data_IF_386940954648
#
_entry.id   IF_386940954648
#
_cell.length_a   1.000
_cell.length_b   1.000
_cell.length_c   1.000
_cell.angle_alpha   90.00
_cell.angle_beta   90.00
_cell.angle_gamma   90.00
#
_symmetry.space_group_name_H-M   'P 1'
#
loop_
_entity.id
_entity.type
_entity.pdbx_description
1 polymer ?
#
# COMPACT_ATOMS: atom_id res chain seq x y z
N UNK A 1 -18.58 -8.99 15.12
CA UNK A 1 -18.03 -7.80 14.60
C UNK A 1 -19.01 -6.76 14.29
N UNK A 2 -18.32 -5.91 14.56
CA UNK A 2 -18.89 -4.54 14.14
C UNK A 2 -19.56 -4.34 13.15
N UNK A 3 -18.24 -4.37 12.34
CA UNK A 3 -18.90 -4.08 11.17
C UNK A 3 -19.96 -4.99 10.01
N UNK A 4 -20.32 -6.39 10.75
CA UNK A 4 -21.14 -7.24 10.10
C UNK A 4 -22.68 -6.64 10.89
N UNK A 5 -22.40 -6.34 11.83
CA UNK A 5 -23.45 -5.44 12.83
C UNK A 5 -23.40 -4.24 12.08
N UNK A 6 -23.08 -3.87 11.50
CA UNK A 6 -22.96 -2.13 10.99
C UNK A 6 -24.07 -2.67 9.39
N UNK A 7 -23.53 -3.50 9.02
CA UNK A 7 -24.24 -4.06 7.33
C UNK A 7 -25.71 -4.67 7.81
N UNK A 8 -25.84 -5.56 8.87
CA UNK A 8 -26.99 -5.30 9.07
C UNK A 8 -28.08 -4.63 9.19
N UNK A 9 -27.81 -3.84 10.03
CA UNK A 9 -28.53 -2.85 10.49
C UNK A 9 -28.96 -1.69 9.38
N UNK A 10 -27.98 -1.37 8.78
CA UNK A 10 -28.31 -0.62 7.26
C UNK A 10 -29.29 -1.49 6.38
N UNK A 11 -28.48 -2.89 6.47
CA UNK A 11 -29.85 -3.38 5.11
C UNK A 11 -31.22 -3.66 5.67
N UNK A 12 -31.69 -3.72 7.41
CA UNK A 12 -32.97 -4.02 7.67
C UNK A 12 -33.76 -2.64 8.30
N UNK A 13 -32.69 -1.26 8.67
CA UNK A 13 -33.58 -0.14 8.79
C UNK A 13 -33.37 0.40 7.54
N UNK A 14 -34.17 0.66 6.89
CA UNK A 14 -34.32 1.65 6.16
C UNK A 14 -34.65 3.82 6.66
N UNK A 15 -35.36 3.10 7.28
CA UNK A 15 -34.83 4.95 7.83
C UNK A 15 -33.70 4.96 8.61
N UNK A 16 -32.63 4.31 9.32
CA UNK A 16 -31.14 4.89 9.51
C UNK A 16 -30.92 4.60 8.66
N UNK A 17 -30.58 3.85 7.22
CA UNK A 17 -29.82 3.88 5.94
C UNK A 17 -30.44 5.32 5.05
N UNK A 18 -31.43 5.52 5.12
CA UNK A 18 -31.82 6.85 4.49
C UNK A 18 -31.02 8.12 5.40
N UNK A 19 -31.29 8.41 6.47
CA UNK A 19 -30.73 9.43 7.19
C UNK A 19 -29.02 9.48 6.53
N UNK A 20 -28.91 7.97 6.75
CA UNK A 20 -26.80 8.24 6.22
C UNK A 20 -26.96 8.45 4.87
N UNK A 21 -27.48 7.86 4.31
CA UNK A 21 -27.47 8.58 2.78
C UNK A 21 -27.92 10.18 2.43
N UNK A 22 -29.05 10.64 3.43
CA UNK A 22 -28.45 11.93 3.43
C UNK A 22 -27.30 13.21 3.90
N UNK A 23 -27.32 12.26 4.62
CA UNK A 23 -25.54 13.02 5.18
C UNK A 23 -24.70 12.90 4.47
N UNK A 24 -24.49 11.89 3.87
CA UNK A 24 -23.53 11.71 2.71
C UNK A 24 -23.71 11.69 1.31
N UNK A 25 -23.48 12.82 0.87
CA UNK A 25 -23.49 13.11 -0.81
C UNK A 25 -22.75 12.52 -1.40
N UNK A 26 -21.39 12.40 -1.01
CA UNK A 26 -20.38 12.37 -1.60
C UNK A 26 -19.51 11.54 -0.68
N UNK A 27 -18.94 10.26 -1.62
CA UNK A 27 -18.21 8.98 -0.47
C UNK A 27 -16.92 8.70 -1.40
N UNK A 28 -15.70 9.01 -0.92
CA UNK A 28 -14.38 9.33 -1.28
C UNK A 28 -13.78 8.11 -0.62
N UNK A 29 -13.17 6.94 -1.23
CA UNK A 29 -12.34 5.83 -0.46
C UNK A 29 -11.01 5.55 -1.08
N UNK A 30 -9.88 5.93 -0.04
CA UNK A 30 -8.74 6.18 -0.61
C UNK A 30 -8.16 4.13 -0.11
N UNK A 31 -7.38 4.01 -0.87
CA UNK A 31 -6.80 2.95 -0.18
C UNK A 31 -7.71 1.53 -0.58
N UNK A 32 -8.63 1.70 -1.88
CA UNK A 32 -10.19 0.64 -2.00
C UNK A 32 -9.49 -0.58 -2.38
N UNK A 33 -8.05 -1.15 -2.78
CA UNK A 33 -7.55 -2.48 -2.50
C UNK A 33 -7.10 -3.23 -1.48
N UNK A 34 -7.61 -2.11 -0.37
CA UNK A 34 -7.53 -2.83 1.07
C UNK A 34 -8.80 -3.07 1.89
N UNK A 35 -9.78 -2.81 1.28
CA UNK A 35 -11.02 -3.09 1.48
C UNK A 35 -11.44 -4.54 1.48
N UNK A 36 -12.18 -4.62 2.81
CA UNK A 36 -12.85 -6.36 2.96
C UNK A 36 -14.39 -5.94 2.12
N UNK A 37 -14.70 -6.94 1.76
CA UNK A 37 -16.66 -7.56 0.67
C UNK A 37 -17.49 -6.80 1.37
N UNK A 38 -17.19 -6.85 3.10
CA UNK A 38 -18.38 -6.65 3.93
C UNK A 38 -18.48 -4.52 4.08
N UNK A 39 -16.76 -4.37 4.05
CA UNK A 39 -16.85 -2.74 3.62
C UNK A 39 -17.84 -2.51 2.07
N UNK A 40 -16.82 -2.74 0.99
CA UNK A 40 -17.68 -2.71 -0.01
C UNK A 40 -18.85 -2.43 0.24
N UNK A 41 -19.77 -3.85 0.90
CA UNK A 41 -21.16 -3.61 0.34
C UNK A 41 -22.10 -2.49 1.06
N UNK A 42 -21.00 -1.80 2.66
CA UNK A 42 -21.37 -0.72 3.48
C UNK A 42 -21.40 0.36 2.43
N UNK A 43 -20.50 0.61 1.73
CA UNK A 43 -20.22 1.42 1.05
C UNK A 43 -20.84 2.13 0.12
N UNK A 44 -21.66 0.70 -1.06
CA UNK A 44 -22.56 0.46 -1.79
C UNK A 44 -23.65 1.31 -1.38
N UNK A 45 -24.37 0.32 -0.12
CA UNK A 45 -25.42 1.14 0.66
C UNK A 45 -25.70 2.63 1.55
N UNK A 46 -24.83 2.92 1.52
CA UNK A 46 -24.71 4.61 1.69
C UNK A 46 -24.13 5.39 0.29
N UNK A 47 -23.83 4.82 -0.87
CA UNK A 47 -23.58 5.74 -1.74
C UNK A 47 -24.94 5.73 -2.48
N UNK A 48 -25.60 5.10 -2.61
CA UNK A 48 -27.23 4.86 -3.34
C UNK A 48 -28.22 5.64 -3.05
N UNK A 49 -29.01 6.20 -3.62
CA UNK A 49 -29.36 6.09 -5.07
C UNK A 49 -28.51 6.69 -5.81
N UNK A 50 -27.90 8.12 -5.41
CA UNK A 50 -26.93 9.14 -6.44
C UNK A 50 -25.91 8.51 -6.76
N UNK A 51 -25.25 7.32 -6.28
CA UNK A 51 -24.07 7.14 -6.50
C UNK A 51 -22.52 7.78 -6.91
N UNK A 52 -22.50 8.82 -5.75
CA UNK A 52 -21.41 9.83 -6.21
C UNK A 52 -19.81 9.27 -5.14
N UNK A 53 -19.67 8.58 -5.84
CA UNK A 53 -18.81 7.77 -5.16
C UNK A 53 -17.47 7.26 -6.01
N UNK A 54 -16.24 8.13 -5.22
CA UNK A 54 -14.98 8.07 -6.09
C UNK A 54 -14.30 7.22 -5.26
N UNK A 55 -13.10 6.45 -5.86
CA UNK A 55 -12.34 5.45 -5.21
C UNK A 55 -11.06 5.77 -5.95
N UNK A 56 -10.52 5.62 -5.32
CA UNK A 56 -8.88 5.33 -5.57
C UNK A 56 -8.08 4.35 -4.60
N UNK A 57 -7.09 3.50 -5.38
CA UNK A 57 -6.53 2.38 -5.31
C UNK A 57 -5.70 1.99 -5.91
N UNK A 58 -4.84 1.03 -5.82
CA UNK A 58 -3.55 0.37 -6.72
C UNK A 58 -3.81 -0.96 -6.26
N UNK A 59 -4.63 -1.97 -6.98
CA UNK A 59 -4.76 -3.42 -7.31
C UNK A 59 -3.09 -4.09 -7.20
N UNK A 60 -1.77 -3.84 -7.77
CA UNK A 60 -0.78 -4.52 -7.18
C UNK A 60 0.06 -4.44 -5.89
N UNK A 61 -1.05 -3.32 -4.69
CA UNK A 61 -0.53 -2.99 -3.70
C UNK A 61 -1.49 -3.34 -2.89
N UNK A 62 -2.68 -4.66 -2.83
CA UNK A 62 -2.83 -5.50 -2.19
C UNK A 62 -2.63 -6.38 -1.39
N UNK A 63 -1.74 -5.86 -0.43
CA UNK A 63 -0.94 -6.99 0.61
C UNK A 63 -1.48 -7.47 1.65
N UNK A 64 -3.24 -6.73 1.99
CA UNK A 64 -3.91 -7.31 3.78
C UNK A 64 -4.94 -8.85 3.07
N UNK A 65 -5.00 -9.07 2.06
CA UNK A 65 -5.62 -10.70 2.03
C UNK A 65 -5.77 -11.33 3.59
N UNK A 66 -4.71 -11.34 4.57
CA UNK A 66 -4.66 -12.19 5.71
C UNK A 66 -5.65 -11.25 6.74
N UNK A 67 -5.88 -9.90 6.39
CA UNK A 67 -7.14 -9.20 6.98
C UNK A 67 -8.72 -9.06 6.77
N UNK A 68 -8.88 -10.32 5.35
CA UNK A 68 -10.13 -10.10 4.45
C UNK A 68 -9.84 -8.93 3.34
N UNK A 69 -9.07 -8.24 2.98
CA UNK A 69 -8.62 -7.62 1.97
C UNK A 69 -9.10 -8.03 0.45
N UNK A 70 -9.85 -7.91 -0.33
CA UNK A 70 -9.93 -8.36 -1.58
C UNK A 70 -9.78 -7.69 -2.85
N UNK A 71 -8.92 -8.02 -3.47
CA UNK A 71 -8.55 -6.93 -4.60
C UNK A 71 -10.15 -7.25 -5.77
N UNK A 72 -10.14 -8.42 -5.58
CA UNK A 72 -11.46 -8.43 -6.78
C UNK A 72 -12.35 -7.07 -6.39
N UNK A 73 -12.71 -6.54 -5.30
CA UNK A 73 -13.15 -5.92 -5.07
C UNK A 73 -13.26 -4.87 -6.11
N UNK A 74 -11.67 -4.64 -6.21
CA UNK A 74 -11.58 -3.01 -7.46
C UNK A 74 -12.50 -3.39 -8.77
N UNK A 75 -11.75 -4.83 -9.35
CA UNK A 75 -12.72 -5.09 -10.61
C UNK A 75 -14.45 -5.63 -9.97
N UNK A 76 -14.76 -6.07 -9.46
CA UNK A 76 -16.29 -5.93 -9.40
C UNK A 76 -16.43 -4.41 -9.06
N UNK A 77 -16.23 -3.77 -8.35
CA UNK A 77 -16.48 -1.77 -8.53
C UNK A 77 -16.72 -1.65 -10.38
N UNK A 78 -15.69 -1.75 -11.25
CA UNK A 78 -15.91 -1.66 -12.81
C UNK A 78 -16.84 -2.32 -12.94
N UNK A 79 -17.77 -3.74 -12.66
CA UNK A 79 -18.76 -4.17 -12.93
C UNK A 79 -19.96 -3.92 -12.48
N UNK A 80 -19.93 -3.37 -11.14
CA UNK A 80 -21.59 -2.50 -10.39
C UNK A 80 -21.23 -1.31 -10.79
N UNK A 81 -20.34 -0.43 -11.35
CA UNK A 81 -20.63 0.88 -11.67
C UNK A 81 -20.01 1.21 -13.09
N UNK A 82 -20.92 0.38 -14.46
CA UNK A 82 -20.55 0.25 -15.82
C UNK A 82 -20.40 2.01 -16.17
N UNK A 83 -20.94 2.57 -15.31
CA UNK A 83 -21.26 4.33 -15.92
C UNK A 83 -19.48 4.84 -15.60
N UNK A 84 -18.85 4.42 -14.19
CA UNK A 84 -17.63 4.95 -13.94
C UNK A 84 -16.57 5.35 -14.62
N UNK A 85 -16.32 6.60 -14.59
CA UNK A 85 -14.97 7.06 -15.43
C UNK A 85 -14.22 6.63 -14.95
N UNK A 86 -12.96 5.87 -15.47
CA UNK A 86 -11.60 4.98 -15.02
C UNK A 86 -10.36 6.10 -15.42
N UNK A 87 -9.95 6.63 -14.44
CA UNK A 87 -8.44 7.50 -14.62
C UNK A 87 -7.32 6.49 -13.97
N UNK A 88 -6.21 6.60 -14.86
CA UNK A 88 -5.31 5.93 -14.71
C UNK A 88 -4.26 6.71 -14.18
N UNK A 89 -3.48 6.81 -13.16
CA UNK A 89 -2.26 7.78 -12.73
C UNK A 89 -0.81 6.56 -13.20
N UNK A 90 -0.54 6.74 -14.37
CA UNK A 90 0.55 6.21 -14.87
C UNK A 90 1.69 6.05 -14.52
N UNK A 91 2.08 7.38 -13.93
CA UNK A 91 3.18 8.62 -14.08
C UNK A 91 4.21 7.94 -12.46
N UNK A 92 4.81 7.52 -12.36
CA UNK A 92 5.11 7.84 -11.15
C UNK A 92 6.63 8.70 -10.90
N UNK A 93 6.41 9.23 -9.71
CA UNK A 93 6.81 10.67 -9.37
C UNK A 93 8.14 10.18 -8.37
N UNK A 94 8.01 9.31 -7.70
CA UNK A 94 8.59 9.24 -6.66
C UNK A 94 10.11 7.83 -6.77
N UNK A 95 9.79 7.35 -7.43
CA UNK A 95 11.06 5.90 -7.67
C UNK A 95 11.26 6.70 -9.29
N UNK A 96 13.18 6.30 -9.19
CA UNK A 96 13.53 6.10 -10.45
C UNK A 96 13.35 4.93 -11.63
N UNK A 97 13.41 4.76 -12.72
CA UNK A 97 13.20 3.88 -13.50
C UNK A 97 13.78 2.64 -13.35
N UNK A 98 14.70 2.39 -12.63
CA UNK A 98 15.49 1.24 -12.41
C UNK A 98 14.59 0.41 -11.34
N UNK A 99 13.77 1.30 -10.19
CA UNK A 99 13.19 0.73 -8.89
C UNK A 99 11.66 0.50 -9.62
N UNK A 100 11.11 1.35 -10.47
CA UNK A 100 9.78 1.44 -11.06
C UNK A 100 9.93 0.04 -12.11
N UNK A 101 10.86 -0.58 -12.67
CA UNK A 101 11.23 -1.68 -13.78
C UNK A 101 11.31 -2.68 -13.04
N UNK A 102 11.83 -3.12 -12.13
CA UNK A 102 12.43 -3.93 -11.09
C UNK A 102 11.04 -4.49 -10.44
N UNK A 103 9.90 -3.02 -9.89
CA UNK A 103 8.74 -3.55 -9.22
C UNK A 103 7.97 -3.93 -9.93
N UNK A 104 7.77 -3.62 -11.73
CA UNK A 104 7.12 -3.90 -12.53
C UNK A 104 7.52 -5.49 -12.99
N UNK A 105 8.36 -6.04 -12.91
CA UNK A 105 8.94 -7.08 -13.19
C UNK A 105 8.62 -8.00 -12.08
N UNK A 106 8.41 -7.61 -11.13
CA UNK A 106 8.15 -8.56 -9.69
C UNK A 106 6.23 -8.93 -10.12
N UNK A 107 6.21 -7.86 -10.07
CA UNK A 107 4.06 -8.07 -10.60
C UNK A 107 3.72 -8.12 -11.61
N UNK A 108 4.06 -8.29 -12.69
CA UNK A 108 3.90 -8.89 -14.01
C UNK A 108 3.74 -10.55 -13.41
N UNK A 109 4.00 -11.04 -12.66
CA UNK A 109 4.27 -12.38 -12.44
C UNK A 109 2.31 -12.73 -11.58
N UNK A 110 2.09 -11.55 -11.32
CA UNK A 110 0.56 -11.30 -11.30
C UNK A 110 -0.45 -11.97 -11.76
N UNK A 111 -1.55 -12.66 -12.42
CA UNK A 111 -2.30 -12.80 -13.29
C UNK A 111 -3.86 -11.87 -13.11
N UNK A 112 -4.47 -12.00 -11.91
CA UNK A 112 -5.20 -10.88 -11.68
C UNK A 112 -5.14 -9.96 -11.22
N UNK A 113 -4.93 -8.80 -12.56
CA UNK A 113 -4.37 -7.35 -12.32
C UNK A 113 -5.00 -6.72 -13.07
N UNK A 114 -5.33 -5.12 -13.04
CA UNK A 114 -5.09 -3.90 -14.05
C UNK A 114 -4.29 -4.08 -14.83
N UNK A 115 -4.04 -3.93 -16.06
CA UNK A 115 -3.08 -3.85 -16.94
C UNK A 115 -3.22 -2.13 -16.93
N UNK A 116 -1.81 -1.61 -16.41
CA UNK A 116 -0.84 -0.69 -16.14
C UNK A 116 0.50 -0.73 -17.03
N UNK A 117 0.57 0.68 -17.74
CA UNK A 117 2.38 0.79 -17.89
C UNK A 117 2.47 1.68 -17.02
N UNK A 118 3.55 1.76 -15.98
CA UNK A 118 3.79 2.50 -15.08
C UNK A 118 5.39 2.78 -15.70
N UNK A 119 5.08 4.55 -16.03
CA UNK A 119 6.54 4.75 -16.22
C UNK A 119 7.05 6.34 -15.27
N UNK A 120 8.27 5.90 -15.44
CA UNK A 120 8.64 6.83 -14.45
C UNK A 120 9.29 7.80 -14.93
N UNK A 121 8.72 9.33 -13.88
CA UNK A 121 8.99 10.92 -14.13
C UNK A 121 10.61 10.72 -14.04
N UNK A 122 11.96 10.05 -13.15
CA UNK A 122 13.15 10.20 -13.22
C UNK A 122 13.65 9.04 -13.40
N UNK A 123 14.61 9.35 -14.35
CA UNK A 123 15.07 8.58 -15.38
C UNK A 123 16.55 8.01 -15.03
N UNK A 124 17.53 8.84 -13.97
CA UNK A 124 18.54 8.75 -13.88
C UNK A 124 18.45 8.38 -12.18
N UNK A 125 19.17 7.05 -11.63
CA UNK A 125 18.87 6.59 -10.42
C UNK A 125 20.57 6.46 -10.44
N UNK A 126 20.72 5.77 -9.18
CA UNK A 126 22.62 5.35 -8.41
C UNK A 126 22.06 3.24 -8.85
N UNK A 127 21.01 2.79 -9.38
CA UNK A 127 20.28 1.30 -9.51
C UNK A 127 19.91 0.38 -8.47
N UNK A 128 19.93 -0.26 -8.35
CA UNK A 128 19.64 -1.44 -7.74
C UNK A 128 20.72 -2.50 -7.07
N UNK A 129 21.39 -2.69 -5.96
CA UNK A 129 22.31 -3.62 -5.90
C UNK A 129 21.73 -4.53 -5.22
N UNK A 130 22.11 -5.75 -5.26
CA UNK A 130 21.87 -6.99 -4.88
C UNK A 130 23.13 -7.93 -4.02
N UNK A 131 23.15 -7.54 -2.87
CA UNK A 131 24.47 -8.17 -2.01
C UNK A 131 23.46 -9.83 -1.38
N UNK A 132 24.65 -10.43 -1.35
CA UNK A 132 24.31 -11.95 -0.96
C UNK A 132 25.58 -12.32 0.08
N UNK A 133 25.41 -12.85 0.92
CA UNK A 133 26.37 -12.50 2.15
C UNK A 133 26.16 -14.22 2.85
N UNK A 134 27.57 -14.92 3.38
CA UNK A 134 27.43 -15.81 3.63
C UNK A 134 27.16 -16.41 4.89
N UNK A 135 26.64 -15.30 5.72
CA UNK A 135 26.20 -15.38 6.81
C UNK A 135 25.72 -14.17 7.84
N UNK A 136 25.23 -14.44 8.69
CA UNK A 136 24.77 -13.00 9.34
C UNK A 136 25.65 -11.81 10.09
N UNK A 137 26.96 -12.10 10.50
CA UNK A 137 27.98 -11.32 10.89
C UNK A 137 28.04 -10.49 9.26
N UNK A 138 28.64 -10.93 8.25
CA UNK A 138 28.92 -10.62 7.25
C UNK A 138 27.62 -9.28 6.67
N UNK A 139 26.39 -9.76 6.89
CA UNK A 139 25.58 -8.92 6.46
C UNK A 139 25.22 -7.83 7.21
N UNK A 140 25.93 -7.92 9.00
CA UNK A 140 25.80 -7.14 9.46
C UNK A 140 26.90 -5.90 9.49
N UNK A 141 27.90 -6.67 9.10
CA UNK A 141 29.17 -5.71 8.82
C UNK A 141 29.10 -4.86 7.73
N UNK A 142 28.69 -5.53 6.26
CA UNK A 142 28.64 -4.66 5.32
C UNK A 142 27.62 -3.34 5.46
N UNK A 143 26.22 -4.09 5.90
CA UNK A 143 24.89 -2.91 6.12
C UNK A 143 25.44 -1.78 7.06
N UNK A 144 26.23 -1.98 8.22
CA UNK A 144 27.20 -0.92 8.84
C UNK A 144 28.24 -0.32 8.14
N UNK A 145 28.86 -0.89 7.50
CA UNK A 145 29.57 0.11 6.87
C UNK A 145 29.21 1.02 6.23
N UNK A 146 28.16 0.72 5.12
CA UNK A 146 26.86 1.01 4.18
C UNK A 146 26.37 2.48 4.90
N UNK A 147 25.59 2.24 6.04
CA UNK A 147 25.02 3.00 6.59
C UNK A 147 26.37 4.43 7.34
N UNK A 148 27.11 3.96 7.76
CA UNK A 148 28.39 4.66 8.61
C UNK A 148 28.73 5.69 6.93
N UNK A 149 28.77 4.99 6.17
CA UNK A 149 29.04 5.84 5.33
C UNK A 149 28.46 6.71 4.79
N UNK A 150 27.27 6.53 4.42
CA UNK A 150 25.94 7.29 4.28
C UNK A 150 25.73 8.64 5.68
N UNK A 151 26.31 8.08 6.73
CA UNK A 151 26.16 9.03 8.03
C UNK A 151 27.57 10.04 7.54
N UNK A 152 28.58 9.27 6.93
CA UNK A 152 29.43 10.78 6.33
C UNK A 152 29.48 11.44 5.14
N UNK A 153 28.66 10.94 4.32
CA UNK A 153 27.77 11.71 3.51
C UNK A 153 27.16 12.59 3.46
N UNK A 154 26.69 12.58 5.20
CA UNK A 154 25.44 13.49 5.45
C UNK A 154 23.87 13.32 4.70
N UNK A 155 23.61 11.98 4.43
CA UNK A 155 22.34 11.29 3.86
C UNK A 155 21.82 10.24 4.69
N UNK A 156 22.42 10.28 5.87
CA UNK A 156 21.66 9.14 6.41
C UNK A 156 20.19 9.45 7.20
N UNK A 157 19.75 10.60 6.83
CA UNK A 157 17.85 10.95 7.03
C UNK A 157 17.47 10.50 5.52
N UNK A 158 18.21 9.96 4.96
CA UNK A 158 17.39 9.75 3.23
C UNK A 158 17.46 8.46 3.35
N UNK A 159 17.88 7.47 4.51
CA UNK A 159 18.27 5.94 4.47
C UNK A 159 17.00 5.32 5.18
N UNK A 160 16.70 4.30 4.63
CA UNK A 160 15.47 3.35 5.55
C UNK A 160 15.57 2.00 5.78
N UNK A 161 15.53 1.49 6.56
CA UNK A 161 15.51 -0.25 6.72
C UNK A 161 14.69 -0.92 6.52
N UNK A 162 13.93 -1.60 5.69
CA UNK A 162 12.75 -2.46 5.50
C UNK A 162 13.22 -3.84 6.44
N UNK A 163 12.74 -4.58 7.11
CA UNK A 163 12.70 -5.67 7.76
C UNK A 163 11.70 -6.67 7.80
N UNK A 164 11.35 -7.83 7.20
CA UNK A 164 10.24 -8.68 7.11
C UNK A 164 9.31 -8.94 8.77
N UNK A 165 9.76 -8.58 9.80
CA UNK A 165 9.02 -8.65 11.08
C UNK A 165 10.06 -7.91 11.92
N UNK A 166 8.68 -7.38 13.05
CA UNK A 166 8.84 -6.21 14.09
C UNK A 166 10.06 -6.62 14.76
N UNK A 167 10.36 -8.05 15.45
CA UNK A 167 11.48 -8.77 15.58
C UNK A 167 12.75 -8.90 14.94
N UNK A 168 12.60 -8.92 13.52
CA UNK A 168 13.90 -8.59 12.97
C UNK A 168 14.44 -6.54 13.18
N UNK A 169 13.48 -5.74 12.83
CA UNK A 169 13.49 -4.41 13.18
C UNK A 169 14.52 -3.82 14.64
N UNK A 170 13.61 -4.93 15.61
CA UNK A 170 14.38 -4.72 17.18
C UNK A 170 15.58 -5.32 17.21
N UNK A 171 16.03 -6.04 16.38
CA UNK A 171 17.35 -6.81 16.62
C UNK A 171 18.55 -5.62 15.66
N UNK A 172 17.69 -5.05 14.31
CA UNK A 172 18.48 -4.31 14.00
C UNK A 172 18.55 -2.61 14.37
N UNK A 173 17.88 -2.46 15.62
CA UNK A 173 17.76 -1.13 16.41
C UNK A 173 18.85 -1.49 17.73
N UNK A 174 19.32 -2.50 18.24
CA UNK A 174 20.24 -2.87 19.00
C UNK A 174 21.62 -2.40 18.10
N UNK A 175 21.63 -3.32 17.15
CA UNK A 175 22.93 -3.05 16.33
C UNK A 175 23.07 -1.42 15.43
N UNK A 176 22.65 -0.83 15.54
CA UNK A 176 22.32 0.54 15.19
C UNK A 176 22.64 1.52 16.50
N UNK A 177 22.20 0.91 17.49
CA UNK A 177 22.27 1.80 18.93
C UNK A 177 23.44 1.56 18.92
N UNK A 178 24.44 0.18 18.98
CA UNK A 178 25.70 -0.41 19.63
C UNK A 178 26.77 0.26 18.57
N UNK A 179 26.40 1.09 17.33
CA UNK A 179 27.02 1.70 16.26
C UNK A 179 27.11 2.48 16.65
N UNK A 180 26.34 3.59 17.69
CA UNK A 180 25.88 5.04 17.44
C UNK A 180 25.30 5.82 16.46
N UNK A 181 24.51 4.67 15.33
CA UNK A 181 23.69 5.18 14.29
C UNK A 181 22.60 5.63 14.48
N UNK A 182 22.21 6.85 14.43
CA UNK A 182 21.27 7.29 14.94
C UNK A 182 19.89 6.72 14.19
N UNK A 183 18.70 6.43 14.37
CA UNK A 183 17.56 5.79 14.19
C UNK A 183 16.48 6.08 14.66
N UNK A 184 15.26 6.14 13.71
CA UNK A 184 13.84 6.11 14.37
C UNK A 184 13.08 4.82 13.84
N UNK A 185 12.47 3.87 14.89
CA UNK A 185 11.20 2.73 14.66
C UNK A 185 9.97 3.84 14.56
N UNK A 186 9.71 3.29 13.20
CA UNK A 186 7.95 3.56 12.76
C UNK A 186 7.06 1.90 13.62
N UNK A 187 6.51 2.73 14.87
CA UNK A 187 5.83 1.52 15.25
C UNK A 187 4.38 1.26 14.36
N UNK A 188 3.85 0.21 14.01
CA UNK A 188 2.32 0.15 13.34
C UNK A 188 1.45 0.15 14.42
#
# INVERSE_FOLDING_TARGET
DLMLLCLEMLREDSACLKRWQAQFRYILVDEFQDISPVQYEIVRLLAAPENNLFIVGDDDQSIYGFRGASPESMMRFLTDYRAAEQILLDVNYRCHEDIVNAAGRVIAENRNRLEKNILAAHREGEGIALYTCANEEELRKNLLESLLQEQRNGRLTRCAMICRTNFACGLWAQVLHGAGIPYVMREK
#
